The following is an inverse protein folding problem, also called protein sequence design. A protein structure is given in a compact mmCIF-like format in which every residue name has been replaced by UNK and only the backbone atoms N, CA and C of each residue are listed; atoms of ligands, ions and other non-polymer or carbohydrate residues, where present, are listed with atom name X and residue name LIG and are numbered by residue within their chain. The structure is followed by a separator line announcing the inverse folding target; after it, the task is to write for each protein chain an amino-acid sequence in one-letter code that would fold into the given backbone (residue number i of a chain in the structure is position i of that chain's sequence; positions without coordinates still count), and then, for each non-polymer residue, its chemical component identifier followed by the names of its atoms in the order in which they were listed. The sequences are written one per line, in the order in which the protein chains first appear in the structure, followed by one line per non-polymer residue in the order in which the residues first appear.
data_IF_667339523647
#
_entry.id   IF_667339523647
#
_cell.length_a   1.000
_cell.length_b   1.000
_cell.length_c   1.000
_cell.angle_alpha   90.00
_cell.angle_beta   90.00
_cell.angle_gamma   90.00
#
_symmetry.space_group_name_H-M   'P 1'
#
loop_
_entity.id
_entity.type
_entity.pdbx_description
1 polymer ?
#
# COMPACT_ATOMS: atom_id res chain seq x y z
N UNK A 1 -38.52 -32.36 31.51
CA UNK A 1 -37.47 -32.90 30.71
C UNK A 1 -37.59 -32.37 29.32
N UNK A 2 -38.05 -32.92 28.37
CA UNK A 2 -38.27 -32.40 26.74
C UNK A 2 -38.61 -30.89 26.51
N UNK A 3 -39.17 -30.36 27.60
CA UNK A 3 -39.17 -28.43 27.33
C UNK A 3 -38.12 -27.92 27.86
N UNK A 4 -37.01 -28.09 28.34
CA UNK A 4 -35.58 -28.00 28.58
C UNK A 4 -34.59 -28.46 27.89
N UNK A 5 -35.13 -29.05 26.93
CA UNK A 5 -33.91 -29.74 25.81
C UNK A 5 -34.43 -28.88 24.44
N UNK A 6 -35.75 -28.55 24.10
CA UNK A 6 -35.99 -27.57 22.67
C UNK A 6 -35.48 -26.12 23.04
N UNK A 7 -35.50 -25.61 24.51
CA UNK A 7 -35.39 -23.78 24.77
C UNK A 7 -33.64 -24.18 24.31
N UNK A 8 -32.41 -24.97 25.00
CA UNK A 8 -31.54 -25.29 24.90
C UNK A 8 -30.86 -25.18 23.18
N UNK A 9 -31.57 -26.01 22.40
CA UNK A 9 -31.60 -26.31 21.09
C UNK A 9 -32.06 -25.09 20.57
N UNK A 10 -32.62 -24.38 20.62
CA UNK A 10 -33.15 -22.81 19.83
C UNK A 10 -32.13 -22.15 20.38
N UNK A 11 -31.47 -21.67 21.64
CA UNK A 11 -30.79 -21.17 21.89
C UNK A 11 -29.23 -21.00 21.11
N UNK A 12 -29.26 -22.12 20.39
CA UNK A 12 -27.60 -23.04 19.67
C UNK A 12 -27.78 -22.10 18.79
N UNK A 13 -29.46 -22.43 17.89
CA UNK A 13 -29.64 -22.17 16.27
C UNK A 13 -29.44 -20.43 16.18
N UNK A 14 -29.92 -19.66 17.54
CA UNK A 14 -29.58 -18.55 17.53
C UNK A 14 -28.88 -18.13 17.43
N UNK A 15 -27.65 -18.71 18.15
CA UNK A 15 -26.17 -18.33 18.60
C UNK A 15 -25.33 -18.59 17.13
N UNK A 16 -25.64 -19.44 16.67
CA UNK A 16 -24.73 -19.94 15.06
C UNK A 16 -25.53 -19.22 14.13
N UNK A 17 -26.57 -18.44 14.07
CA UNK A 17 -27.05 -17.58 13.41
C UNK A 17 -26.41 -15.77 13.04
N UNK A 18 -25.87 -15.64 14.29
CA UNK A 18 -25.69 -14.17 15.14
C UNK A 18 -23.90 -14.58 14.28
N UNK A 19 -23.25 -15.35 13.76
CA UNK A 19 -21.55 -15.39 13.33
C UNK A 19 -21.59 -15.35 12.03
N UNK A 20 -22.51 -14.89 11.08
CA UNK A 20 -22.85 -14.78 9.88
C UNK A 20 -22.11 -13.11 9.65
N UNK A 21 -21.55 -12.39 10.12
CA UNK A 21 -20.62 -11.08 9.94
C UNK A 21 -20.23 -11.11 8.99
N UNK A 22 -21.11 -10.87 7.81
CA UNK A 22 -20.63 -10.66 6.30
C UNK A 22 -19.13 -9.47 6.45
N UNK A 23 -18.08 -9.97 6.26
CA UNK A 23 -16.94 -9.59 6.10
C UNK A 23 -17.36 -8.65 4.86
N UNK A 24 -17.56 -7.09 4.90
CA UNK A 24 -18.27 -6.45 4.24
C UNK A 24 -16.45 -5.82 3.28
N UNK A 25 -16.65 -6.65 2.14
CA UNK A 25 -15.33 -6.53 1.54
C UNK A 25 -14.93 -4.99 1.02
N UNK A 26 -13.96 -4.15 2.42
CA UNK A 26 -13.58 -2.99 2.54
C UNK A 26 -13.34 -2.54 1.37
N UNK A 27 -14.24 -1.51 0.29
CA UNK A 27 -13.81 -0.88 -1.00
C UNK A 27 -12.35 -0.01 -0.20
N UNK A 28 -11.43 0.11 -1.19
CA UNK A 28 -10.43 1.24 -1.43
C UNK A 28 -10.86 2.36 -1.06
N UNK A 29 -10.44 2.88 -0.84
CA UNK A 29 -10.46 4.44 -0.47
C UNK A 29 -10.49 5.26 -1.46
N UNK A 30 -11.20 5.89 -1.66
CA UNK A 30 -11.91 6.73 -2.95
C UNK A 30 -10.48 7.85 -3.25
N UNK A 31 -10.13 8.26 -4.55
CA UNK A 31 -9.10 9.41 -4.84
C UNK A 31 -9.97 10.60 -4.08
N UNK A 32 -9.05 11.48 -4.06
CA UNK A 32 -9.13 12.64 -3.30
C UNK A 32 -7.93 13.91 -3.77
N UNK A 33 -8.25 14.86 -3.55
CA UNK A 33 -7.50 16.30 -4.49
C UNK A 33 -5.92 15.76 -4.55
N UNK A 34 -5.62 15.92 -5.84
CA UNK A 34 -3.78 15.50 -5.71
C UNK A 34 -2.65 15.94 -4.61
N UNK A 35 -2.27 15.28 -4.35
CA UNK A 35 -0.39 15.59 -3.28
C UNK A 35 -0.27 16.88 -4.06
N UNK A 36 0.12 18.30 -3.20
CA UNK A 36 0.89 19.22 -3.08
C UNK A 36 2.23 18.56 -3.53
N UNK A 37 3.20 19.97 -4.09
CA UNK A 37 4.53 19.28 -3.96
C UNK A 37 5.27 19.71 -2.15
N UNK A 38 4.58 20.84 -1.43
CA UNK A 38 4.81 20.63 0.14
C UNK A 38 4.72 19.18 0.73
N UNK A 39 3.48 18.97 0.52
CA UNK A 39 3.35 17.24 0.82
C UNK A 39 3.82 16.24 0.58
N UNK A 40 4.12 16.34 -0.95
CA UNK A 40 5.32 15.22 -1.57
C UNK A 40 6.76 15.74 -0.82
N UNK A 41 6.80 16.53 -0.44
CA UNK A 41 8.58 16.94 -0.01
C UNK A 41 8.63 16.17 1.41
N UNK A 42 7.65 16.95 2.31
CA UNK A 42 7.08 16.25 3.87
C UNK A 42 7.23 14.21 3.89
N UNK A 43 6.50 13.93 2.79
CA UNK A 43 6.06 12.70 2.97
C UNK A 43 7.97 11.94 2.14
N UNK A 44 8.10 12.60 1.04
CA UNK A 44 9.87 12.15 1.07
C UNK A 44 11.01 12.10 2.13
N UNK A 45 11.20 13.59 2.80
CA UNK A 45 11.91 13.50 3.54
C UNK A 45 11.26 12.62 5.11
N UNK A 46 10.01 12.37 5.31
CA UNK A 46 10.36 11.53 6.80
C UNK A 46 10.76 9.75 5.77
N UNK A 47 10.37 9.75 4.65
CA UNK A 47 11.17 8.46 4.33
C UNK A 47 12.24 8.29 3.59
N UNK A 48 13.08 9.44 3.66
CA UNK A 48 14.42 9.66 4.14
C UNK A 48 14.88 9.25 5.06
N UNK A 49 14.41 10.06 5.97
CA UNK A 49 15.31 9.76 7.53
C UNK A 49 14.51 8.46 7.69
N UNK A 50 13.88 7.72 7.63
CA UNK A 50 14.00 6.18 7.71
C UNK A 50 14.60 5.11 6.84
N UNK A 51 15.09 5.84 5.71
CA UNK A 51 16.62 5.01 5.12
C UNK A 51 17.90 5.34 5.47
N UNK A 52 18.11 6.66 5.83
CA UNK A 52 18.99 6.99 6.75
C UNK A 52 19.42 5.94 8.38
N UNK A 53 18.20 5.89 8.83
CA UNK A 53 17.89 4.93 9.90
C UNK A 53 18.66 4.20 10.29
N UNK A 54 17.58 2.93 8.74
CA UNK A 54 18.27 1.68 8.46
C UNK A 54 19.69 1.45 7.22
N UNK A 55 19.64 2.40 7.11
CA UNK A 55 21.69 2.36 6.00
C UNK A 55 21.11 2.06 5.21
N UNK A 56 20.33 2.55 4.50
CA UNK A 56 19.93 1.96 2.88
C UNK A 56 20.32 3.63 2.20
N UNK A 57 20.62 3.37 0.60
CA UNK A 57 20.45 4.38 -0.26
C UNK A 57 19.47 4.25 -1.08
N UNK A 58 18.28 4.65 -1.56
CA UNK A 58 17.32 4.41 -1.72
C UNK A 58 17.15 5.96 -3.01
N UNK A 59 15.95 5.26 -3.97
CA UNK A 59 15.38 6.88 -5.08
C UNK A 59 13.77 6.44 -3.80
N UNK A 60 13.18 8.15 -3.89
CA UNK A 60 11.94 7.97 -3.24
C UNK A 60 11.45 8.89 -4.46
N UNK A 61 10.17 8.25 -5.25
CA UNK A 61 9.51 9.02 -6.06
C UNK A 61 7.96 8.90 -5.37
N UNK A 62 7.35 9.94 -5.44
CA UNK A 62 5.94 10.69 -4.59
C UNK A 62 4.81 11.37 -6.48
N UNK A 63 4.36 10.46 -6.35
CA UNK A 63 2.95 10.70 -7.93
C UNK A 63 1.76 10.87 -7.21
N UNK A 64 1.03 11.91 -8.08
CA UNK A 64 -0.18 12.20 -8.00
C UNK A 64 -1.39 11.00 -8.09
N UNK A 65 -2.90 11.88 -7.76
CA UNK A 65 -3.70 10.59 -8.41
C UNK A 65 -3.84 9.87 -9.59
N UNK A 66 -3.33 10.69 -10.58
CA UNK A 66 -3.10 9.99 -11.96
C UNK A 66 -2.06 9.06 -12.20
N UNK A 67 -0.97 9.52 -11.38
CA UNK A 67 0.29 8.51 -11.55
C UNK A 67 1.08 9.73 -11.75
N UNK A 68 0.81 11.11 -12.23
CA UNK A 68 2.03 11.84 -12.62
C UNK A 68 3.36 11.97 -11.43
N UNK A 69 4.26 12.39 -11.90
CA UNK A 69 5.46 12.37 -10.80
C UNK A 69 5.56 14.16 -10.22
N UNK A 70 5.11 14.13 -9.07
CA UNK A 70 5.27 15.04 -7.88
C UNK A 70 6.63 15.87 -7.83
N UNK A 71 7.39 14.53 -7.03
CA UNK A 71 9.12 14.52 -6.44
C UNK A 71 9.43 13.20 -6.43
N UNK A 72 10.40 13.67 -7.02
CA UNK A 72 11.73 12.92 -6.64
C UNK A 72 13.00 12.73 -6.15
N UNK A 73 13.48 12.39 -5.59
CA UNK A 73 14.98 12.02 -4.47
C UNK A 73 15.84 10.83 -4.73
N UNK A 74 16.89 11.11 -5.51
CA UNK A 74 17.65 9.83 -5.40
C UNK A 74 18.89 10.32 -4.89
N UNK A 75 19.38 8.88 -3.69
CA UNK A 75 20.61 9.27 -2.97
C UNK A 75 21.60 8.99 -3.61
N UNK A 76 22.82 9.54 -3.42
CA UNK A 76 23.96 9.18 -4.06
C UNK A 76 24.59 7.59 -4.16
N UNK A 77 24.88 6.87 -5.13
CA UNK A 77 25.39 5.31 -4.57
C UNK A 77 24.37 4.43 -5.25
N UNK A 78 22.90 5.00 -5.17
CA UNK A 78 21.91 3.97 -5.53
C UNK A 78 22.00 3.46 -7.39
N UNK A 79 21.66 2.38 -7.66
CA UNK A 79 22.11 2.17 -8.85
C UNK A 79 20.30 2.47 -9.81
N UNK A 80 20.87 3.02 -10.99
CA UNK A 80 20.47 3.33 -11.89
C UNK A 80 18.55 3.31 -11.95
N UNK A 81 18.47 1.65 -12.38
CA UNK A 81 17.41 1.35 -12.41
C UNK A 81 16.13 1.33 -10.96
N UNK A 82 16.77 1.89 -10.21
CA UNK A 82 15.88 2.33 -8.91
C UNK A 82 14.77 3.23 -9.05
N UNK A 83 15.53 4.53 -10.06
CA UNK A 83 14.72 5.60 -10.58
C UNK A 83 13.05 5.04 -11.39
N UNK A 84 13.29 4.19 -12.18
CA UNK A 84 12.30 3.92 -12.79
C UNK A 84 11.23 2.96 -11.73
N UNK A 85 11.57 2.02 -10.73
CA UNK A 85 11.48 1.33 -10.25
C UNK A 85 10.49 1.55 -8.80
N UNK A 86 11.18 3.08 -8.72
CA UNK A 86 10.40 3.62 -7.47
C UNK A 86 9.41 4.36 -7.71
N UNK A 87 9.53 5.32 -9.23
CA UNK A 87 8.50 6.13 -10.10
C UNK A 87 7.17 4.78 -10.14
N UNK A 88 7.46 3.99 -10.25
CA UNK A 88 6.16 2.42 -11.18
C UNK A 88 6.09 2.23 -10.15
N UNK A 89 6.25 1.68 -8.78
CA UNK A 89 5.59 1.11 -7.65
C UNK A 89 4.86 2.21 -6.99
N UNK A 90 4.72 3.27 -7.14
CA UNK A 90 4.02 4.50 -7.12
C UNK A 90 3.12 4.54 -7.94
N UNK A 91 3.30 4.64 -9.23
CA UNK A 91 2.14 4.58 -10.41
C UNK A 91 1.40 3.64 -9.91
N UNK A 92 1.94 2.33 -9.56
CA UNK A 92 0.96 1.15 -9.34
C UNK A 92 -0.02 1.28 -8.17
N UNK A 93 0.55 1.69 -7.58
CA UNK A 93 0.06 1.89 -5.96
C UNK A 93 -0.64 2.56 -6.46
N UNK A 94 -0.81 3.92 -6.69
CA UNK A 94 -2.24 4.80 -6.75
C UNK A 94 -3.10 4.10 -8.03
N UNK A 95 -3.04 3.57 -9.07
CA UNK A 95 -3.48 3.18 -9.80
C UNK A 95 -4.42 2.02 -9.43
N UNK A 96 -4.14 1.35 -8.34
CA UNK A 96 -4.60 0.04 -8.18
C UNK A 96 -5.31 0.13 -6.40
N UNK A 97 -5.32 1.25 -5.62
CA UNK A 97 -5.50 2.04 -4.31
C UNK A 97 -5.04 1.35 -3.39
N UNK A 98 -4.10 0.26 -3.47
CA UNK A 98 -3.10 -0.37 -2.74
C UNK A 98 -1.86 -0.56 -2.54
N UNK A 99 -0.94 -0.89 -1.50
CA UNK A 99 0.29 -1.21 -1.66
C UNK A 99 1.12 -2.47 -2.68
N UNK A 100 1.67 -2.28 -3.30
CA UNK A 100 2.55 -3.00 -4.34
C UNK A 100 2.72 -4.21 -3.42
N UNK A 101 2.64 -4.38 -2.26
CA UNK A 101 2.93 -5.90 -1.69
C UNK A 101 2.24 -6.64 -1.58
N UNK A 102 0.67 -5.72 -2.12
CA UNK A 102 -0.36 -6.79 -2.05
C UNK A 102 -0.43 -7.71 -2.81
N UNK A 103 -0.11 -7.35 -4.39
CA UNK A 103 0.77 -8.03 -5.50
C UNK A 103 1.48 -9.10 -5.03
N UNK A 104 2.66 -8.41 -4.66
CA UNK A 104 4.17 -9.53 -4.39
C UNK A 104 3.50 -10.80 -3.44
N UNK A 105 2.70 -10.72 -2.52
CA UNK A 105 2.11 -11.33 -1.81
C UNK A 105 1.12 -12.78 -2.41
N UNK A 106 0.55 -12.15 -3.58
CA UNK A 106 -0.39 -13.17 -4.92
C UNK A 106 0.63 -13.77 -5.29
N UNK A 107 1.56 -13.01 -5.83
CA UNK A 107 2.39 -14.23 -6.74
C UNK A 107 3.76 -14.79 -6.28
N UNK A 108 3.79 -14.67 -4.80
CA UNK A 108 4.73 -15.42 -4.22
C UNK A 108 4.36 -16.29 -3.30
N UNK A 109 2.71 -16.17 -3.62
CA UNK A 109 2.22 -17.65 -2.65
C UNK A 109 2.00 -18.41 -4.05
N UNK A 110 2.03 -18.60 -5.20
CA UNK A 110 1.88 -19.49 -6.38
C UNK A 110 0.23 -18.99 -6.81
N UNK A 111 -0.18 -17.82 -6.45
CA UNK A 111 -1.69 -17.10 -6.50
C UNK A 111 -1.80 -16.98 -8.05
N UNK A 112 -2.95 -15.97 -8.18
CA UNK A 112 -3.40 -15.53 -9.28
C UNK A 112 -1.78 -14.77 -10.54
N UNK A 113 -1.56 -15.84 -11.35
CA UNK A 113 -0.73 -15.08 -12.26
C UNK A 113 -1.53 -14.06 -12.94
N UNK A 114 -2.63 -14.23 -13.00
CA UNK A 114 -3.13 -13.21 -14.37
C UNK A 114 -3.07 -11.55 -13.92
N UNK A 115 -2.54 -11.53 -13.05
CA UNK A 115 -2.32 -10.24 -12.31
C UNK A 115 -0.79 -9.47 -13.01
N UNK A 116 0.03 -10.60 -13.98
CA UNK A 116 0.98 -10.03 -14.63
C UNK A 116 0.66 -9.49 -15.75
N UNK A 117 -0.93 -9.74 -16.26
CA UNK A 117 -0.98 -9.32 -17.68
C UNK A 117 -1.68 -8.10 -17.72
N UNK A 118 -2.07 -7.20 -16.55
CA UNK A 118 -2.38 -5.99 -16.28
C UNK A 118 -1.41 -5.14 -16.42
N UNK A 119 -1.59 -3.76 -17.12
CA UNK A 119 -0.73 -2.74 -17.36
C UNK A 119 -0.69 -2.02 -16.13
N UNK A 120 0.71 -1.46 -15.57
CA UNK A 120 0.90 -1.04 -14.71
C UNK A 120 1.50 -1.76 -13.45
N UNK A 121 0.81 -3.01 -13.25
CA UNK A 121 1.67 -3.77 -11.99
C UNK A 121 2.76 -3.85 -11.51
N UNK A 122 3.17 -3.63 -10.50
CA UNK A 122 4.81 -3.71 -10.27
C UNK A 122 4.30 -4.66 -8.94
N UNK A 123 4.42 -5.76 -8.86
CA UNK A 123 4.65 -6.69 -7.72
C UNK A 123 5.52 -7.03 -7.29
N UNK A 124 6.32 -5.94 -6.81
CA UNK A 124 7.49 -5.85 -5.80
C UNK A 124 7.32 -4.61 -4.73
N UNK A 125 7.24 -5.26 -3.75
CA UNK A 125 6.86 -4.24 -2.01
C UNK A 125 8.00 -2.80 -2.31
N UNK A 126 6.86 -1.74 -1.91
CA UNK A 126 8.09 -0.55 -2.06
C UNK A 126 6.88 0.50 -2.57
N UNK A 127 5.77 0.04 -2.71
CA UNK A 127 5.13 1.51 -3.48
C UNK A 127 3.65 1.39 -2.53
N UNK A 128 3.07 2.60 -2.06
CA UNK A 128 2.39 2.56 -0.92
C UNK A 128 1.18 4.12 -1.16
N UNK A 129 -0.01 4.03 -0.98
CA UNK A 129 -0.81 5.02 -1.10
C UNK A 129 -0.68 6.23 0.16
N UNK A 130 -0.68 7.15 -0.61
CA UNK A 130 -0.64 8.33 0.38
C UNK A 130 -2.25 8.61 0.69
N UNK A 131 -2.51 8.59 2.18
CA UNK A 131 -4.15 8.84 1.96
C UNK A 131 -4.24 10.44 3.78
N UNK A 132 -4.82 10.81 3.12
CA UNK A 132 -5.35 12.14 3.51
C UNK A 132 -7.18 12.06 3.73
N UNK A 133 -7.29 12.14 5.02
CA UNK A 133 -8.57 12.08 5.42
C UNK A 133 -9.87 11.17 4.69
N UNK A 134 -8.89 9.72 4.73
CA UNK A 134 -9.76 8.89 3.93
C UNK A 134 -9.89 8.56 2.87
N UNK A 135 -9.20 9.50 1.80
CA UNK A 135 -8.97 9.82 0.52
C UNK A 135 -7.77 9.42 0.01
N UNK A 136 -7.42 8.94 -0.64
CA UNK A 136 -6.21 8.78 -1.92
C UNK A 136 -5.69 10.00 -2.67
N UNK A 137 -4.27 10.65 -2.20
CA UNK A 137 -3.84 12.04 -2.50
C UNK A 137 -3.08 11.69 -3.97
N UNK A 138 -2.46 10.74 -3.61
CA UNK A 138 -0.96 10.25 -4.18
C UNK A 138 -0.76 8.49 -3.96
N UNK A 139 0.56 8.79 -3.96
CA UNK A 139 1.29 7.29 -3.58
C UNK A 139 2.97 7.54 -3.57
N UNK A 140 3.35 7.20 -2.44
CA UNK A 140 4.98 7.38 -2.46
C UNK A 140 5.65 5.86 -3.22
N UNK A 141 6.72 5.84 -3.90
CA UNK A 141 7.50 4.52 -4.35
C UNK A 141 8.79 4.56 -3.99
N UNK A 142 9.31 3.33 -3.06
CA UNK A 142 10.58 3.44 -2.57
C UNK A 142 11.85 2.03 -3.74
N UNK A 143 12.71 2.52 -4.12
CA UNK A 143 13.59 1.18 -4.50
C UNK A 143 15.23 1.73 -4.36
N UNK A 144 16.16 0.61 -3.55
CA UNK A 144 17.13 0.83 -3.47
C UNK A 144 18.01 -0.30 -2.03
N UNK A 145 16.48 -1.11 -1.32
CA UNK A 145 17.00 -1.69 -0.81
C UNK A 145 16.39 -3.27 -1.43
N UNK A 146 16.32 -4.09 -0.27
CA UNK A 146 15.59 -5.25 -0.60
C UNK A 146 14.03 -4.68 -0.87
N UNK A 147 12.68 -5.29 -1.11
CA UNK A 147 12.01 -4.89 -0.98
C UNK A 147 11.45 -4.78 0.09
N UNK A 148 11.12 -5.40 1.28
CA UNK A 148 10.80 -5.40 2.07
C UNK A 148 11.18 -4.19 2.84
N UNK A 149 12.72 -3.51 2.94
CA UNK A 149 13.16 -2.57 3.41
C UNK A 149 12.57 -1.07 2.30
N UNK A 150 12.49 -1.25 0.91
CA UNK A 150 11.87 -0.23 0.43
C UNK A 150 10.34 -0.01 0.99
N UNK A 151 9.24 -1.40 1.75
CA UNK A 151 8.44 -1.11 2.31
C UNK A 151 8.25 -0.50 2.95
N UNK A 152 9.69 -0.78 4.41
CA UNK A 152 9.87 -0.07 5.32
C UNK A 152 9.39 1.34 5.40
N UNK A 153 10.48 2.24 4.47
CA UNK A 153 10.91 3.17 4.27
C UNK A 153 9.51 3.88 3.40
N UNK A 154 8.56 2.96 2.23
CA UNK A 154 7.20 3.76 2.01
C UNK A 154 6.58 4.27 2.60
N UNK A 155 6.30 2.91 3.47
CA UNK A 155 5.22 3.29 4.42
C UNK A 155 5.55 4.27 6.12
N UNK A 156 7.01 4.62 6.13
CA UNK A 156 7.16 6.14 6.92
C UNK A 156 7.23 7.29 6.10
N UNK A 157 7.16 7.52 5.03
CA UNK A 157 6.87 8.22 4.48
C UNK A 157 4.81 8.45 4.09
N UNK A 158 4.87 7.45 3.85
CA UNK A 158 3.14 7.76 3.81
C UNK A 158 2.28 8.00 5.09
N UNK A 159 2.87 7.79 6.38
CA UNK A 159 2.44 7.75 7.62
C UNK A 159 2.60 9.39 8.14
N UNK A 160 3.05 10.21 6.87
CA UNK A 160 3.26 11.42 7.69
C UNK A 160 1.83 12.32 7.01
N UNK A 161 0.98 11.60 6.40
CA UNK A 161 -0.18 12.10 5.87
C UNK A 161 -1.58 11.84 6.72
N UNK A 162 -2.34 11.97 7.36
CA UNK A 162 -3.04 10.93 8.02
C UNK A 162 -4.21 12.04 8.25
#
# INVERSE_FOLDING_TARGET
MRALKAVTLIGILVLFMMTGIAMAQQMPNPYGPNVNLATAKKVAAAAAAEAAKIKINVVIGVVDTGGNLVYLERFDVVQWGSVDVAVNKAKSSVMFKRPTKAFENILSSGGNMTYLTLDGIRAIEGGVPIIENGRIIGAIGVSGGSSAQDGVVARAGAAQVQ
#
